data_IF_140166641923
#
_entry.id   IF_140166641923
#
_cell.length_a   1.000
_cell.length_b   1.000
_cell.length_c   1.000
_cell.angle_alpha   90.00
_cell.angle_beta   90.00
_cell.angle_gamma   90.00
#
_symmetry.space_group_name_H-M   'P 1'
#
loop_
_entity.id
_entity.type
_entity.pdbx_description
1 polymer ?
#
# COMPACT_ATOMS: atom_id res chain seq x y z
N UNK A 1 -5.27 -6.39 -14.00
CA UNK A 1 -6.04 -6.77 -12.95
C UNK A 1 -5.01 -5.50 -12.05
N UNK A 2 -4.23 -4.92 -12.18
CA UNK A 2 -2.86 -3.94 -11.24
C UNK A 2 -3.66 -2.74 -11.38
N UNK A 3 -4.19 -2.02 -12.48
CA UNK A 3 -5.24 -0.87 -12.30
C UNK A 3 -6.03 -0.77 -11.51
N UNK A 4 -6.99 -2.17 -11.45
CA UNK A 4 -8.38 -2.35 -10.36
C UNK A 4 -7.49 -2.16 -9.00
N UNK A 5 -5.85 -2.79 -8.71
CA UNK A 5 -5.71 -2.61 -7.41
C UNK A 5 -5.19 -1.23 -7.45
N UNK A 6 -4.87 -0.27 -7.69
CA UNK A 6 -4.45 1.18 -7.84
C UNK A 6 -5.90 1.75 -7.31
N UNK A 7 -6.73 1.49 -8.43
CA UNK A 7 -7.99 2.15 -7.71
C UNK A 7 -8.52 2.18 -6.70
N UNK A 8 -8.82 0.82 -6.29
CA UNK A 8 -8.93 0.09 -4.64
C UNK A 8 -8.23 0.75 -3.49
N UNK A 9 -6.29 0.56 -3.89
CA UNK A 9 -5.63 1.37 -2.84
C UNK A 9 -5.66 2.61 -2.51
N UNK A 10 -5.57 3.46 -3.63
CA UNK A 10 -6.10 5.13 -3.63
C UNK A 10 -7.81 5.26 -2.99
N UNK A 11 -8.25 5.00 -3.30
CA UNK A 11 -10.05 4.89 -3.08
C UNK A 11 -9.66 4.81 -1.54
N UNK A 12 -9.44 3.55 -1.45
CA UNK A 12 -9.64 3.24 0.62
C UNK A 12 -8.66 4.64 1.24
N UNK A 13 -7.36 5.33 0.89
CA UNK A 13 -6.46 6.04 1.15
C UNK A 13 -7.34 7.38 1.26
N UNK A 14 -7.72 7.66 0.07
CA UNK A 14 -8.83 9.03 0.01
C UNK A 14 -9.75 8.68 1.23
N UNK A 15 -10.66 7.90 1.28
CA UNK A 15 -12.09 7.58 1.96
C UNK A 15 -11.22 7.74 3.44
N UNK A 16 -10.37 7.37 3.89
CA UNK A 16 -9.87 7.15 5.26
C UNK A 16 -9.01 8.10 5.70
N UNK A 17 -8.04 8.98 4.35
CA UNK A 17 -8.25 10.50 4.32
C UNK A 17 -9.40 11.86 4.91
N UNK A 18 -10.79 11.56 3.91
CA UNK A 18 -11.50 12.50 4.21
C UNK A 18 -12.84 12.40 4.78
N UNK A 19 -12.66 11.84 5.34
CA UNK A 19 -13.72 11.09 6.45
C UNK A 19 -13.15 10.92 8.00
N UNK A 20 -11.63 11.50 8.28
CA UNK A 20 -11.25 11.37 9.16
C UNK A 20 -11.82 12.58 10.07
N UNK A 21 -12.10 12.69 11.11
CA UNK A 21 -12.60 14.00 11.78
C UNK A 21 -12.17 15.24 11.66
N UNK A 22 -12.94 16.50 11.67
CA UNK A 22 -12.05 17.75 11.66
C UNK A 22 -10.74 18.21 12.36
N UNK A 23 -11.42 18.10 13.73
CA UNK A 23 -10.19 17.90 14.84
C UNK A 23 -9.11 16.79 14.69
N UNK A 24 -8.93 16.22 13.71
CA UNK A 24 -7.79 14.80 14.01
C UNK A 24 -7.15 15.60 13.67
N UNK A 25 -5.63 15.65 14.49
CA UNK A 25 -4.01 16.27 13.78
C UNK A 25 -3.88 15.82 12.69
N UNK A 26 -3.29 16.72 11.48
CA UNK A 26 -2.78 16.10 10.14
C UNK A 26 -1.93 15.20 10.49
N UNK A 27 -1.02 14.79 11.12
CA UNK A 27 0.15 13.61 11.30
C UNK A 27 -1.18 12.38 11.40
N UNK A 28 -1.77 12.34 12.50
CA UNK A 28 -2.95 11.16 12.35
C UNK A 28 -4.10 10.88 11.88
N UNK A 29 -3.93 11.79 10.52
CA UNK A 29 -5.05 11.74 9.23
C UNK A 29 -4.19 11.14 8.58
N UNK A 30 -2.93 11.97 8.56
CA UNK A 30 -1.89 11.01 6.85
C UNK A 30 -1.36 9.63 7.31
N UNK A 31 -0.91 9.36 8.47
CA UNK A 31 -0.52 7.64 8.92
C UNK A 31 -1.82 7.12 8.85
N UNK A 32 -2.55 7.19 9.33
CA UNK A 32 -4.03 6.61 9.27
C UNK A 32 -4.49 6.11 7.95
N UNK A 33 -4.59 6.82 6.91
CA UNK A 33 -4.64 6.79 5.44
C UNK A 33 -3.48 6.54 4.12
N UNK A 34 -2.51 6.81 4.94
CA UNK A 34 -1.29 6.44 3.60
C UNK A 34 -1.03 5.08 3.17
N UNK A 35 -1.80 4.11 4.14
CA UNK A 35 -1.87 2.87 3.35
C UNK A 35 -1.44 2.27 1.95
N UNK A 36 -2.50 2.76 1.32
CA UNK A 36 -2.92 2.78 -0.44
C UNK A 36 -1.70 3.58 -1.12
N UNK A 37 -1.35 4.52 -0.78
CA UNK A 37 -0.24 5.65 -1.55
C UNK A 37 1.19 5.05 -1.19
N UNK A 38 1.20 4.08 -0.04
CA UNK A 38 2.80 3.70 0.49
C UNK A 38 2.96 2.27 -0.48
N UNK A 39 1.88 1.73 -0.59
CA UNK A 39 1.60 0.63 -1.49
C UNK A 39 1.93 0.89 -2.88
N UNK A 40 1.58 1.83 -3.34
CA UNK A 40 1.91 2.45 -4.89
C UNK A 40 3.06 2.94 -4.97
N UNK A 41 3.58 3.52 -4.20
CA UNK A 41 4.93 4.33 -4.13
C UNK A 41 6.21 2.94 -4.21
N UNK A 42 5.59 1.96 -3.14
CA UNK A 42 6.49 0.67 -3.44
C UNK A 42 6.64 0.27 -4.83
N UNK A 43 4.94 -0.11 -5.11
CA UNK A 43 5.11 -0.47 -6.85
C UNK A 43 5.39 0.25 -7.82
N UNK A 44 5.57 1.74 -8.04
CA UNK A 44 6.61 2.55 -9.15
C UNK A 44 8.09 2.11 -8.52
N UNK A 45 8.39 2.49 -7.52
CA UNK A 45 10.06 1.73 -7.19
C UNK A 45 10.10 0.51 -7.68
N UNK A 46 9.67 -0.89 -7.47
CA UNK A 46 9.42 -1.86 -7.94
C UNK A 46 9.53 -1.64 -9.87
N UNK A 47 8.37 -0.61 -10.69
CA UNK A 47 8.97 -0.61 -11.64
C UNK A 47 9.76 0.14 -12.39
N UNK A 48 10.67 0.99 -11.62
CA UNK A 48 11.91 2.01 -11.69
C UNK A 48 12.86 0.27 -11.68
N UNK A 49 12.65 0.05 -10.95
CA UNK A 49 13.80 -1.18 -10.80
C UNK A 49 13.81 -2.14 -11.98
N UNK A 50 12.51 -2.76 -12.35
CA UNK A 50 12.46 -3.52 -13.61
C UNK A 50 12.95 -3.01 -14.90
N UNK A 51 11.83 -1.98 -15.07
CA UNK A 51 12.34 -1.36 -16.47
C UNK A 51 13.99 -0.70 -16.26
N UNK A 52 14.69 -0.45 -15.51
CA UNK A 52 16.14 -0.04 -15.36
C UNK A 52 16.97 -1.32 -15.37
N UNK A 53 16.30 -2.52 -15.14
CA UNK A 53 17.58 -3.57 -15.40
C UNK A 53 18.25 -4.15 -14.46
N UNK A 54 18.09 -3.37 -13.02
CA UNK A 54 18.17 -3.44 -11.83
C UNK A 54 17.84 -4.58 -10.90
N UNK A 55 17.75 -5.89 -11.67
CA UNK A 55 17.27 -6.99 -10.93
C UNK A 55 18.35 -7.52 -10.25
N UNK A 56 18.01 -8.06 -8.89
CA UNK A 56 18.62 -8.67 -7.91
C UNK A 56 17.84 -9.36 -6.54
N UNK A 57 18.73 -10.33 -6.38
CA UNK A 57 18.01 -10.76 -5.13
C UNK A 57 17.81 -10.20 -3.74
N UNK A 58 19.04 -9.12 -3.91
CA UNK A 58 18.92 -8.74 -2.28
C UNK A 58 18.08 -7.12 -2.38
N UNK A 59 18.00 -6.70 -3.63
CA UNK A 59 16.71 -5.85 -4.18
C UNK A 59 15.51 -6.22 -3.57
N UNK A 60 15.11 -7.72 -4.41
CA UNK A 60 13.62 -8.61 -4.45
C UNK A 60 13.05 -8.60 -2.51
N UNK A 61 14.83 -9.37 -1.74
CA UNK A 61 14.71 -9.33 -0.28
C UNK A 61 14.20 -8.09 0.26
N UNK A 62 14.64 -6.86 0.15
CA UNK A 62 14.51 -5.71 0.76
C UNK A 62 12.90 -5.30 0.07
N UNK A 63 12.53 -5.82 -0.85
CA UNK A 63 11.47 -5.33 -1.39
C UNK A 63 10.64 -5.93 -0.26
N UNK A 64 10.39 -7.26 -0.31
CA UNK A 64 9.66 -7.87 0.48
C UNK A 64 9.36 -7.52 1.77
N UNK A 65 10.71 -6.75 2.23
CA UNK A 65 10.55 -6.05 3.96
C UNK A 65 10.03 -4.98 3.99
N UNK A 66 10.01 -4.40 2.68
CA UNK A 66 9.59 -2.97 2.26
C UNK A 66 7.99 -2.99 2.46
N UNK A 67 7.64 -4.10 1.75
CA UNK A 67 6.00 -4.35 2.40
C UNK A 67 5.39 -4.96 3.66
N UNK A 68 5.63 -4.81 4.42
CA UNK A 68 5.73 -4.69 5.82
C UNK A 68 5.54 -3.21 6.23
N UNK A 69 5.59 -2.14 5.58
CA UNK A 69 5.08 -0.90 5.76
C UNK A 69 3.63 -0.84 5.55
N UNK A 70 3.18 -0.47 3.60
CA UNK A 70 1.39 -0.73 3.52
C UNK A 70 0.72 -1.77 4.83
N UNK A 71 1.37 -2.80 4.76
CA UNK A 71 0.22 -3.82 6.17
C UNK A 71 0.55 -3.54 7.42
N UNK A 72 1.24 -2.76 7.87
CA UNK A 72 1.50 -2.19 9.19
C UNK A 72 0.57 -0.86 9.01
N UNK A 73 0.65 0.04 8.21
CA UNK A 73 0.39 1.07 8.34
C UNK A 73 -1.90 0.55 7.85
N UNK A 74 -1.86 -0.27 7.59
CA UNK A 74 -3.32 -1.36 7.60
C UNK A 74 -4.07 -1.26 8.60
N UNK A 75 -2.87 -2.23 9.34
CA UNK A 75 -3.30 -3.03 10.50
C UNK A 75 -2.87 -1.59 11.62
N UNK A 76 -2.27 -0.40 11.55
CA UNK A 76 -2.12 0.76 12.31
C UNK A 76 -3.75 1.48 12.50
N UNK A 77 -3.89 1.84 10.43
CA UNK A 77 -5.47 2.24 10.55
C UNK A 77 -6.66 2.03 11.55
N UNK A 78 -6.61 0.62 12.09
CA UNK A 78 -7.61 0.06 13.23
C UNK A 78 -7.82 0.49 14.45
N UNK A 79 -6.44 1.44 14.64
CA UNK A 79 -6.49 1.64 16.22
C UNK A 79 -6.79 3.55 16.02
N UNK A 80 -5.64 3.56 15.06
CA UNK A 80 -5.61 5.50 14.93
C UNK A 80 -6.69 5.86 14.32
N UNK A 81 -7.34 5.22 13.19
CA UNK A 81 -8.86 5.91 12.21
C UNK A 81 -9.64 6.38 13.58
N UNK A 82 -10.32 8.03 13.54
CA UNK A 82 -11.13 8.14 14.33
C UNK A 82 -12.24 8.50 13.72
N UNK A 83 -12.86 7.81 12.23
CA UNK A 83 -13.89 8.49 11.42
C UNK A 83 -14.90 6.92 11.45
N UNK A 84 -15.43 7.26 10.58
CA UNK A 84 -16.59 5.94 10.52
C UNK A 84 -16.23 4.53 10.96
N UNK A 85 -16.39 2.98 11.35
CA UNK A 85 -15.97 2.00 11.64
C UNK A 85 -16.02 1.46 10.48
N UNK A 86 -17.66 1.77 9.61
CA UNK A 86 -17.62 1.21 8.73
C UNK A 86 -16.60 1.06 7.74
N UNK A 87 -15.77 2.08 7.38
CA UNK A 87 -14.94 2.03 6.34
C UNK A 87 -13.79 1.05 6.33
N UNK A 88 -13.50 0.25 7.85
CA UNK A 88 -12.69 -0.59 8.09
C UNK A 88 -12.74 -2.13 6.93
N UNK A 89 -13.90 -2.27 6.67
CA UNK A 89 -14.48 -2.87 5.71
C UNK A 89 -13.99 -2.71 4.26
N UNK A 90 -13.42 -1.93 3.76
CA UNK A 90 -12.92 -1.10 2.78
C UNK A 90 -11.38 -2.25 2.72
N UNK A 91 -10.46 -1.97 3.95
CA UNK A 91 -9.56 -3.31 4.54
C UNK A 91 -9.37 -4.25 3.48
N UNK A 92 -10.92 -4.92 3.57
CA UNK A 92 -10.64 -6.36 3.27
C UNK A 92 -10.17 -6.48 1.76
N UNK A 93 -10.62 -5.32 0.88
CA UNK A 93 -10.59 -4.81 -0.87
C UNK A 93 -9.27 -4.36 -0.54
N UNK A 94 -8.17 -3.29 0.10
CA UNK A 94 -7.36 -2.64 0.18
C UNK A 94 -5.96 -3.92 0.50
N UNK A 95 -6.20 -5.18 1.16
CA UNK A 95 -5.26 -5.99 2.03
C UNK A 95 -4.65 -7.12 1.05
N UNK A 96 -5.78 -7.84 -0.13
CA UNK A 96 -5.61 -8.37 -1.44
C UNK A 96 -4.90 -7.52 -2.46
N UNK A 97 -5.49 -6.22 -2.81
CA UNK A 97 -4.73 -5.88 -3.76
C UNK A 97 -3.56 -5.10 -3.23
N UNK A 98 -2.99 -5.03 -1.82
CA UNK A 98 -1.59 -4.80 -1.50
C UNK A 98 -0.78 -5.93 -1.65
N UNK A 99 -1.30 -7.16 -1.32
CA UNK A 99 -0.50 -8.35 -1.35
C UNK A 99 -0.26 -8.28 -3.13
N UNK A 100 -1.38 -8.46 -3.97
CA UNK A 100 -1.67 -8.43 -5.19
C UNK A 100 -0.06 -7.60 -6.05
N UNK A 101 -0.13 -6.18 -5.78
CA UNK A 101 0.81 -5.89 -6.07
C UNK A 101 2.71 -6.10 -5.39
N UNK A 102 2.67 -6.09 -4.35
CA UNK A 102 4.01 -6.64 -3.15
C UNK A 102 4.37 -8.03 -4.57
N UNK A 103 2.85 -8.95 -4.91
CA UNK A 103 3.76 -10.58 -5.67
C UNK A 103 4.59 -9.82 -6.88
N UNK A 104 3.74 -9.02 -7.96
CA UNK A 104 4.16 -8.29 -9.45
C UNK A 104 5.24 -7.47 -9.07
N UNK A 105 5.67 -6.35 -7.87
CA UNK A 105 6.56 -5.56 -7.42
C UNK A 105 7.64 -6.58 -7.33
N UNK A 106 7.40 -7.76 -6.42
CA UNK A 106 8.64 -8.55 -6.14
C UNK A 106 9.54 -9.35 -7.51
N UNK A 107 8.07 -9.76 -8.86
CA UNK A 107 8.67 -10.61 -9.65
C UNK A 107 9.14 -9.39 -10.66
N UNK A 108 8.64 -7.72 -10.77
CA UNK A 108 9.35 -6.72 -11.31
C UNK A 108 11.30 -6.84 -10.96
N UNK A 109 10.97 -6.99 -9.29
CA UNK A 109 12.73 -6.50 -8.92
C UNK A 109 14.00 -7.71 -8.46
N UNK A 110 13.04 -9.55 -8.18
CA UNK A 110 13.79 -10.59 -9.12
C UNK A 110 14.49 -10.70 -10.17
N UNK A 111 13.40 -10.01 -11.37
CA UNK A 111 13.49 -10.50 -12.58
C UNK A 111 13.04 -12.05 -12.96
N UNK A 112 12.55 -12.79 -11.72
CA UNK A 112 11.94 -14.04 -11.94
C UNK A 112 10.06 -14.09 -11.87
N UNK A 113 9.89 -13.78 -12.70
CA UNK A 113 8.38 -14.44 -12.90
C UNK A 113 7.88 -15.94 -12.41
N UNK A 114 7.01 -15.80 -12.26
CA UNK A 114 6.46 -17.74 -11.78
C UNK A 114 6.92 -18.59 -12.60
#
# INVERSE_FOLDING_TARGET
MEMLCVLILLSTSYWYFKTAPANTPLTLRLVSSAHGASALVLLLLAFAVGFGGWHGEIGGRLFAWLQLIPLALIASSFWLFRGPRSLHWLQLLNIPATLWLALIGNMLVTGKWL
#
